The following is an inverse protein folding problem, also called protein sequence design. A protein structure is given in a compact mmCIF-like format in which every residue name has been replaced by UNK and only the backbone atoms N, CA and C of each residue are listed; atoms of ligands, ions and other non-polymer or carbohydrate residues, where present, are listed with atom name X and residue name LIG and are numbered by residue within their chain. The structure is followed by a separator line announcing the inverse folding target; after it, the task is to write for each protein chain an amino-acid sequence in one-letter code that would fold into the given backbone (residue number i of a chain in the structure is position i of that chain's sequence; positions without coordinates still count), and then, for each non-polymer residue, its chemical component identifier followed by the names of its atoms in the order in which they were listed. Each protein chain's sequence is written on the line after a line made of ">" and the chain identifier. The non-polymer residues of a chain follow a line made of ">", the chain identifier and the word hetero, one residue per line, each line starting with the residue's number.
data_IF_066586852444
#
_entry.id   IF_066586852444
#
_cell.length_a   1.000
_cell.length_b   1.000
_cell.length_c   1.000
_cell.angle_alpha   90.00
_cell.angle_beta   90.00
_cell.angle_gamma   90.00
#
_symmetry.space_group_name_H-M   'P 1'
#
loop_
_entity.id
_entity.type
_entity.pdbx_description
1 polymer ?
#
# COMPACT_ATOMS: atom_id res chain seq x y z
N UNK A 1 7.33 15.24 62.21
CA UNK A 1 7.52 16.60 61.29
C UNK A 1 9.33 16.66 61.05
N UNK A 2 9.62 16.89 59.80
CA UNK A 2 8.53 17.79 58.53
C UNK A 2 9.25 17.08 57.61
N UNK A 3 8.82 17.15 56.25
CA UNK A 3 8.77 17.37 54.72
C UNK A 3 9.83 17.13 54.04
N UNK A 4 10.74 15.97 53.11
CA UNK A 4 10.50 16.31 52.02
C UNK A 4 11.44 18.07 51.44
N UNK A 5 12.72 17.49 50.30
CA UNK A 5 12.52 17.88 49.39
C UNK A 5 13.25 16.84 48.35
N UNK A 6 12.72 16.09 47.35
CA UNK A 6 13.45 15.67 46.16
C UNK A 6 12.87 16.40 44.79
N UNK A 7 13.48 16.57 44.46
CA UNK A 7 13.86 17.42 43.13
C UNK A 7 14.74 17.15 42.19
N UNK A 8 14.29 15.80 41.17
CA UNK A 8 15.03 15.41 40.23
C UNK A 8 14.26 15.80 39.25
N UNK A 9 13.96 17.07 38.67
CA UNK A 9 13.59 17.23 37.26
C UNK A 9 14.30 16.94 36.24
N UNK A 10 14.64 16.03 35.74
CA UNK A 10 15.24 15.40 34.30
C UNK A 10 13.94 15.52 33.35
N UNK A 11 13.02 16.57 32.94
CA UNK A 11 12.71 16.98 31.58
C UNK A 11 13.48 16.21 30.48
N UNK A 12 13.23 15.06 30.05
CA UNK A 12 14.20 14.41 28.30
C UNK A 12 13.12 13.54 27.94
N UNK A 13 11.84 13.93 28.25
CA UNK A 13 11.14 13.11 27.05
C UNK A 13 11.44 14.28 25.40
N UNK A 14 13.03 13.49 25.54
CA UNK A 14 13.17 14.11 24.12
C UNK A 14 13.25 13.14 22.79
N UNK A 15 11.91 13.28 22.05
CA UNK A 15 12.63 12.77 20.75
C UNK A 15 12.67 11.76 20.37
N UNK A 16 12.27 10.35 21.03
CA UNK A 16 12.31 9.45 20.26
C UNK A 16 10.87 9.66 19.19
N UNK A 17 11.03 10.46 18.23
CA UNK A 17 10.44 10.09 16.71
C UNK A 17 10.74 9.01 16.26
N UNK A 18 10.24 7.85 16.28
CA UNK A 18 9.76 7.32 15.25
C UNK A 18 9.38 7.61 14.39
N UNK A 19 10.59 7.12 13.29
CA UNK A 19 10.50 7.44 11.93
C UNK A 19 9.51 6.95 11.64
N UNK A 20 8.23 7.56 11.16
CA UNK A 20 7.18 6.95 10.68
C UNK A 20 7.63 6.33 9.35
N UNK A 21 7.78 5.00 9.10
CA UNK A 21 7.22 3.94 7.95
C UNK A 21 5.75 4.55 7.65
N UNK A 22 5.61 3.94 6.48
CA UNK A 22 4.34 4.25 5.94
C UNK A 22 3.00 4.14 7.15
N UNK A 23 2.30 4.78 7.64
CA UNK A 23 1.86 5.03 8.45
C UNK A 23 0.68 4.15 8.93
N UNK A 24 0.55 2.90 9.25
CA UNK A 24 -0.87 1.97 9.07
C UNK A 24 -1.52 3.17 10.29
N UNK A 25 -3.25 2.83 9.68
CA UNK A 25 -4.45 3.28 10.44
C UNK A 25 -5.29 2.07 11.21
N UNK A 26 -6.27 2.39 12.25
CA UNK A 26 -7.16 2.00 11.97
C UNK A 26 -8.07 1.15 11.26
N UNK A 27 -8.33 0.44 11.44
CA UNK A 27 -9.48 -0.25 9.73
C UNK A 27 -10.83 1.05 10.20
N UNK A 28 -10.74 1.95 8.60
CA UNK A 28 -11.80 2.63 8.75
C UNK A 28 -13.31 1.77 8.20
N UNK A 29 -14.72 2.54 8.45
CA UNK A 29 -15.66 1.66 7.96
C UNK A 29 -15.61 1.34 6.46
N UNK A 30 -16.19 0.49 6.11
CA UNK A 30 -15.49 -0.10 4.79
C UNK A 30 -16.32 0.84 3.83
N UNK A 31 -17.46 1.07 3.79
CA UNK A 31 -18.53 2.06 3.11
C UNK A 31 -17.86 3.38 2.84
N UNK A 32 -16.72 3.54 3.69
CA UNK A 32 -15.89 5.50 3.62
C UNK A 32 -14.26 4.92 3.39
N UNK A 33 -13.91 3.72 2.72
CA UNK A 33 -12.68 3.71 2.72
C UNK A 33 -12.55 3.88 1.12
N UNK A 34 -11.48 5.48 1.08
CA UNK A 34 -10.66 5.49 -0.09
C UNK A 34 -9.28 4.91 -0.23
N UNK A 35 -9.07 4.43 -1.60
CA UNK A 35 -7.79 4.20 -2.25
C UNK A 35 -7.14 5.07 -2.95
N UNK A 36 -6.32 6.15 -2.39
CA UNK A 36 -5.53 7.39 -2.70
C UNK A 36 -4.61 6.30 -3.74
N UNK A 37 -4.57 6.65 -5.11
CA UNK A 37 -3.89 5.73 -5.90
C UNK A 37 -3.39 7.44 -6.92
N UNK A 38 -3.43 6.58 -8.59
CA UNK A 38 -3.31 7.64 -9.54
C UNK A 38 -4.79 8.20 -9.47
N UNK A 39 -5.45 8.05 -9.02
CA UNK A 39 -7.32 8.17 -9.40
C UNK A 39 -7.78 8.10 -7.86
N UNK A 40 -8.53 8.55 -7.23
CA UNK A 40 -9.62 7.39 -6.05
C UNK A 40 -10.13 6.64 -6.33
N UNK A 41 -10.11 5.32 -5.94
CA UNK A 41 -10.82 4.24 -5.77
C UNK A 41 -11.56 4.46 -4.64
N UNK A 42 -12.88 4.37 -4.55
CA UNK A 42 -13.85 4.14 -3.62
C UNK A 42 -14.33 2.37 -3.55
N UNK A 43 -14.76 2.33 -2.40
CA UNK A 43 -15.34 1.06 -1.88
C UNK A 43 -16.03 0.61 -2.86
N UNK A 44 -17.58 1.15 -3.56
CA UNK A 44 -18.49 0.44 -4.55
C UNK A 44 -17.43 0.18 -5.39
N UNK A 45 -16.55 0.94 -6.15
CA UNK A 45 -15.81 0.53 -7.20
C UNK A 45 -15.36 -0.80 -7.15
N UNK A 46 -13.88 -0.66 -6.33
CA UNK A 46 -13.44 -1.93 -5.93
C UNK A 46 -14.13 -3.51 -6.26
N UNK A 47 -15.11 -3.07 -5.04
CA UNK A 47 -16.22 -4.21 -4.66
C UNK A 47 -17.43 -4.70 -5.69
N UNK A 48 -17.04 -3.85 -6.86
CA UNK A 48 -18.06 -4.36 -8.21
C UNK A 48 -17.35 -4.53 -9.37
N UNK A 49 -16.22 -4.16 -9.15
CA UNK A 49 -14.91 -4.26 -10.41
C UNK A 49 -14.69 -5.62 -10.64
N UNK A 50 -14.79 -6.35 -11.49
CA UNK A 50 -14.42 -8.03 -11.70
C UNK A 50 -12.82 -7.96 -11.55
N UNK A 51 -12.81 -9.16 -10.02
CA UNK A 51 -11.57 -9.53 -9.81
C UNK A 51 -11.13 -10.66 -9.97
N UNK A 52 -10.42 -10.66 -9.62
CA UNK A 52 -9.25 -12.26 -9.98
C UNK A 52 -8.66 -12.50 -8.81
N UNK A 53 -8.91 -13.65 -8.24
CA UNK A 53 -7.66 -14.01 -6.93
C UNK A 53 -6.22 -14.60 -7.84
N UNK A 54 -5.10 -14.15 -6.86
CA UNK A 54 -3.88 -14.77 -7.15
C UNK A 54 -3.74 -15.94 -6.48
N UNK A 55 -3.64 -17.43 -7.21
CA UNK A 55 -3.32 -18.40 -6.39
C UNK A 55 -2.26 -19.01 -6.71
N UNK A 56 -1.60 -18.25 -7.57
CA UNK A 56 0.04 -18.88 -7.33
C UNK A 56 0.78 -18.91 -5.95
N UNK A 57 1.51 -19.58 -5.13
CA UNK A 57 2.16 -19.63 -4.35
C UNK A 57 3.57 -18.52 -4.10
N UNK A 58 3.76 -18.71 -5.55
CA UNK A 58 5.61 -18.06 -5.53
C UNK A 58 5.00 -16.95 -6.20
N UNK A 59 4.20 -16.42 -6.26
CA UNK A 59 3.31 -15.27 -6.55
C UNK A 59 3.12 -14.46 -5.55
N UNK A 60 2.13 -15.41 -4.53
CA UNK A 60 1.87 -14.45 -3.80
C UNK A 60 2.78 -14.19 -2.22
N UNK A 61 4.24 -15.02 -2.45
CA UNK A 61 4.77 -14.95 -1.69
C UNK A 61 6.29 -13.94 -1.85
N UNK A 62 6.14 -13.62 -3.60
CA UNK A 62 6.94 -12.30 -4.16
C UNK A 62 6.37 -11.49 -3.34
N UNK A 63 4.92 -11.30 -3.88
CA UNK A 63 4.15 -10.04 -3.34
C UNK A 63 3.49 -9.59 -2.04
N UNK A 64 3.91 -10.80 -1.33
CA UNK A 64 4.48 -10.59 0.65
C UNK A 64 5.72 -9.61 0.18
N UNK A 65 6.69 -10.04 -0.25
CA UNK A 65 7.87 -9.38 0.10
C UNK A 65 7.52 -8.04 -0.81
N UNK A 66 7.29 -7.78 -1.27
CA UNK A 66 6.93 -6.36 -1.95
C UNK A 66 5.97 -5.34 -1.10
N UNK A 67 5.18 -5.98 -0.71
CA UNK A 67 4.35 -5.20 0.50
C UNK A 67 4.87 -4.96 1.58
N UNK A 68 5.72 -5.62 2.19
CA UNK A 68 6.59 -5.59 3.17
C UNK A 68 7.77 -4.54 3.51
N UNK A 69 7.87 -4.68 1.92
CA UNK A 69 9.07 -3.68 1.68
C UNK A 69 8.64 -1.98 1.06
N UNK A 70 7.41 -2.33 0.74
CA UNK A 70 7.06 -0.95 0.48
C UNK A 70 6.02 -0.18 1.62
N UNK A 71 5.37 -1.36 2.69
CA UNK A 71 5.17 -0.44 3.89
C UNK A 71 6.46 0.12 4.48
N UNK A 72 7.90 -0.58 4.44
CA UNK A 72 8.53 -0.27 6.08
C UNK A 72 9.35 1.15 4.92
N UNK A 73 9.00 1.65 4.15
CA UNK A 73 9.07 2.68 3.14
C UNK A 73 8.97 3.88 4.66
N UNK A 74 10.08 3.78 5.12
CA UNK A 74 10.42 4.95 5.88
C UNK A 74 10.49 6.74 5.02
N UNK A 75 10.32 6.63 4.15
CA UNK A 75 10.31 8.07 3.30
C UNK A 75 8.82 7.93 2.60
N UNK A 76 7.95 7.06 2.39
CA UNK A 76 6.57 6.73 2.64
C UNK A 76 5.64 7.86 3.61
N UNK A 77 4.90 9.41 4.15
CA UNK A 77 4.29 9.51 4.75
C UNK A 77 3.17 9.56 4.94
N UNK A 78 2.73 8.34 4.00
CA UNK A 78 1.31 8.54 3.80
C UNK A 78 1.05 7.52 5.09
N UNK A 79 -0.16 7.01 4.79
CA UNK A 79 -1.00 5.99 5.20
C UNK A 79 -1.31 5.01 4.27
N UNK A 80 -0.74 3.92 4.31
CA UNK A 80 -0.60 3.08 3.02
C UNK A 80 -1.27 1.64 3.34
N UNK A 81 -1.53 1.02 4.79
CA UNK A 81 -1.82 -0.18 4.47
C UNK A 81 -3.02 0.03 6.05
N UNK A 82 -3.95 -0.56 6.45
CA UNK A 82 -4.60 -0.80 7.27
C UNK A 82 -3.64 -1.94 8.27
N UNK A 83 -3.99 -1.50 9.64
CA UNK A 83 -2.83 -2.46 10.53
C UNK A 83 -4.30 -3.15 11.48
N UNK A 84 -4.28 -4.18 11.55
CA UNK A 84 -4.75 -5.00 12.44
C UNK A 84 -3.82 -6.54 13.23
N UNK A 85 -4.85 -6.45 14.29
CA UNK A 85 -3.37 -7.23 14.99
C UNK A 85 -3.05 -8.91 14.41
N UNK A 86 -4.08 -8.59 13.62
CA UNK A 86 -3.93 -10.47 12.65
C UNK A 86 -3.17 -10.21 11.73
N UNK A 87 -2.10 -9.02 10.98
CA UNK A 87 -1.53 -9.61 10.47
C UNK A 87 -0.90 -10.54 9.52
N UNK A 88 -1.13 -10.68 8.15
CA UNK A 88 -0.72 -11.99 8.11
C UNK A 88 -1.70 -12.77 7.18
N UNK A 89 -1.32 -13.88 6.12
CA UNK A 89 -2.22 -14.36 5.44
C UNK A 89 -2.97 -13.41 4.10
N UNK A 90 -2.49 -12.44 3.67
CA UNK A 90 -3.01 -11.49 2.99
C UNK A 90 -3.19 -12.60 1.72
N UNK A 91 -4.35 -12.04 0.85
CA UNK A 91 -5.26 -12.42 -0.44
C UNK A 91 -4.79 -11.15 -1.23
N UNK A 92 -4.46 -11.22 -2.18
CA UNK A 92 -4.25 -10.29 -3.68
C UNK A 92 -5.42 -10.78 -4.49
N UNK A 93 -5.87 -9.66 -5.18
CA UNK A 93 -6.94 -9.94 -5.97
C UNK A 93 -6.73 -8.81 -7.13
N UNK A 94 -6.39 -8.86 -8.33
CA UNK A 94 -6.26 -8.27 -9.52
C UNK A 94 -7.32 -7.47 -10.12
N UNK A 95 -7.60 -6.35 -9.97
CA UNK A 95 -8.71 -5.26 -10.48
C UNK A 95 -8.43 -5.13 -11.90
N UNK A 96 -9.09 -6.12 -12.68
CA UNK A 96 -8.73 -6.07 -14.36
C UNK A 96 -9.73 -4.70 -15.13
N UNK A 97 -10.74 -4.30 -14.26
CA UNK A 97 -10.94 -3.03 -14.83
C UNK A 97 -10.60 -2.03 -14.26
N UNK A 98 -9.89 -1.90 -13.38
CA UNK A 98 -9.33 -0.53 -12.94
C UNK A 98 -8.17 -0.49 -13.42
N UNK A 99 -7.46 -0.08 -14.66
CA UNK A 99 -6.27 0.20 -15.06
C UNK A 99 -6.09 1.56 -16.30
N UNK A 100 -5.13 2.05 -15.57
CA UNK A 100 -4.55 3.33 -15.84
C UNK A 100 -3.64 2.92 -17.11
N UNK A 101 -4.27 3.38 -18.59
CA UNK A 101 -2.66 3.85 -19.44
C UNK A 101 -2.35 4.98 -19.89
N UNK A 102 -1.31 4.78 -19.63
CA UNK A 102 -0.52 6.51 -19.58
C UNK A 102 0.91 6.29 -20.48
N UNK A 103 0.36 7.70 -21.99
CA UNK A 103 1.70 7.48 -22.73
C UNK A 103 2.95 8.45 -22.26
N UNK A 104 3.99 7.63 -22.20
CA UNK A 104 5.47 8.18 -22.06
C UNK A 104 6.61 8.92 -22.98
N UNK A 105 7.08 9.55 -22.78
CA UNK A 105 8.02 10.07 -23.83
C UNK A 105 8.93 8.88 -25.12
N UNK A 106 9.08 7.58 -24.49
CA UNK A 106 9.42 6.69 -25.16
C UNK A 106 9.03 5.17 -24.85
N UNK A 107 7.33 5.13 -24.43
CA UNK A 107 6.69 3.95 -24.53
C UNK A 107 5.24 4.29 -23.69
N UNK A 108 4.57 3.28 -23.51
CA UNK A 108 3.27 3.13 -22.84
C UNK A 108 3.69 2.95 -21.20
N UNK A 109 2.75 2.92 -20.61
CA UNK A 109 3.12 2.88 -19.01
C UNK A 109 1.70 2.38 -18.97
N UNK A 110 1.22 1.13 -18.67
CA UNK A 110 -0.04 0.42 -17.88
C UNK A 110 -0.19 0.38 -16.78
N UNK A 111 -0.79 0.96 -15.59
CA UNK A 111 -1.15 0.77 -14.06
C UNK A 111 -2.12 -0.32 -13.77
N UNK A 112 -2.05 -1.09 -13.19
CA UNK A 112 -2.53 -2.15 -13.04
C UNK A 112 -2.98 -2.23 -11.60
N UNK A 113 -3.69 -2.80 -10.74
CA UNK A 113 -4.47 -2.16 -9.63
C UNK A 113 -4.12 -4.00 -8.85
N UNK A 114 -4.26 -3.86 -8.06
CA UNK A 114 -4.04 -5.46 -7.13
C UNK A 114 -4.45 -4.90 -5.41
N UNK A 115 -5.80 -5.48 -5.18
CA UNK A 115 -6.48 -5.16 -3.94
C UNK A 115 -5.66 -6.62 -3.00
N UNK A 116 -5.47 -5.49 -2.31
CA UNK A 116 -4.98 -6.72 -0.80
C UNK A 116 -6.13 -6.95 0.29
N UNK A 117 -6.47 -7.98 0.31
CA UNK A 117 -6.99 -8.43 1.77
C UNK A 117 -6.21 -9.42 2.98
N UNK A 118 -6.81 -8.59 4.34
CA UNK A 118 -6.67 -9.35 5.21
C UNK A 118 -6.84 -11.00 5.09
N UNK A 119 -6.97 -11.47 6.45
CA UNK A 119 -7.59 -13.07 6.28
C UNK A 119 -8.83 -12.76 6.37
N UNK A 120 -9.71 -11.69 7.16
CA UNK A 120 -10.93 -11.40 7.19
C UNK A 120 -11.71 -11.62 5.96
N UNK A 121 -11.02 -11.00 5.13
CA UNK A 121 -11.47 -10.71 3.69
C UNK A 121 -11.52 -9.04 3.58
N UNK A 122 -11.50 -8.53 4.46
CA UNK A 122 -11.50 -6.86 4.42
C UNK A 122 -10.51 -6.09 3.74
N UNK A 123 -10.51 -5.10 2.57
CA UNK A 123 -9.45 -4.57 1.67
C UNK A 123 -8.59 -3.72 2.76
N UNK A 124 -7.55 -4.54 3.04
CA UNK A 124 -6.40 -3.56 3.86
C UNK A 124 -4.91 -2.77 3.35
N UNK A 125 -4.73 -3.05 2.08
CA UNK A 125 -3.86 -1.95 1.41
C UNK A 125 -5.09 -2.08 -0.70
N UNK A 126 -4.26 -1.16 -1.05
CA UNK A 126 -3.90 -1.62 -2.81
C UNK A 126 -2.52 -0.83 -3.09
N UNK A 127 -1.90 -2.31 -3.82
CA UNK A 127 -0.86 -1.97 -4.54
C UNK A 127 -1.02 -1.82 -6.09
N UNK A 128 -0.28 -0.99 -6.91
CA UNK A 128 -0.11 -0.46 -8.01
C UNK A 128 0.94 -1.05 -8.64
N UNK A 129 0.79 -2.15 -9.79
CA UNK A 129 2.00 -2.48 -10.69
C UNK A 129 1.85 -1.66 -11.79
N UNK A 130 3.01 -0.72 -12.10
CA UNK A 130 3.00 0.05 -12.95
C UNK A 130 4.52 -0.81 -14.29
N UNK A 131 3.76 -1.01 -14.97
CA UNK A 131 4.50 -1.72 -16.42
C UNK A 131 4.75 -0.55 -17.51
N UNK A 132 6.15 -0.51 -17.72
CA UNK A 132 6.93 0.50 -19.06
C UNK A 132 6.92 -0.27 -19.77
N UNK A 133 6.38 -0.12 -21.12
CA UNK A 133 6.72 -0.70 -22.97
C UNK A 133 7.70 0.16 -23.24
N UNK A 134 8.44 0.11 -24.05
CA UNK A 134 9.28 0.48 -24.99
C UNK A 134 8.78 0.77 -26.16
N UNK A 135 8.32 1.82 -27.05
CA UNK A 135 7.91 1.96 -28.11
C UNK A 135 9.11 0.98 -29.33
N UNK A 136 10.65 0.92 -29.06
CA UNK A 136 11.43 0.53 -29.68
C UNK A 136 12.19 -0.43 -28.93
N UNK A 137 12.28 -1.94 -28.87
CA UNK A 137 12.82 -3.22 -28.96
C UNK A 137 14.00 -3.27 -29.47
N UNK A 138 14.80 -1.77 -29.80
CA UNK A 138 16.39 -1.77 -30.42
C UNK A 138 17.37 -1.83 -29.61
N UNK A 139 17.36 -1.77 -28.43
CA UNK A 139 18.51 -1.96 -27.38
C UNK A 139 17.80 -3.50 -27.01
N UNK A 140 16.54 -4.92 -27.21
CA UNK A 140 16.18 -5.26 -26.56
C UNK A 140 16.32 -4.83 -24.64
N UNK A 141 15.39 -3.79 -24.63
CA UNK A 141 14.76 -3.71 -23.64
C UNK A 141 13.80 -4.51 -22.90
N UNK A 142 13.56 -5.21 -22.15
CA UNK A 142 12.12 -5.76 -21.34
C UNK A 142 11.45 -4.58 -20.50
N UNK A 143 10.42 -5.50 -21.15
CA UNK A 143 8.81 -4.51 -20.03
C UNK A 143 9.83 -4.25 -18.40
N UNK A 144 9.93 -3.16 -17.68
CA UNK A 144 10.08 -3.02 -16.35
C UNK A 144 8.73 -3.04 -15.38
N UNK A 145 8.68 -3.60 -15.11
CA UNK A 145 7.76 -3.69 -13.66
C UNK A 145 7.91 -2.91 -12.31
N UNK A 146 7.29 -1.97 -11.84
CA UNK A 146 7.54 -1.68 -10.79
C UNK A 146 6.69 -1.16 -9.83
N UNK A 147 6.34 -1.98 -8.08
CA UNK A 147 5.43 -2.01 -7.48
C UNK A 147 5.27 -0.29 -6.77
N UNK A 148 4.45 0.05 -6.56
CA UNK A 148 3.64 1.00 -5.49
C UNK A 148 2.53 0.68 -4.80
N UNK A 149 2.68 1.61 -3.26
CA UNK A 149 1.10 1.71 -2.43
C UNK A 149 0.42 2.73 -2.92
N UNK A 150 -1.03 2.67 -2.81
CA UNK A 150 -1.86 3.72 -2.48
C UNK A 150 -1.53 4.32 -1.38
N UNK A 151 -2.35 5.37 -1.19
CA UNK A 151 -2.49 6.11 0.45
C UNK A 151 -3.78 5.82 0.54
N UNK A 152 -4.77 5.66 1.94
CA UNK A 152 -5.41 4.82 2.30
C UNK A 152 -6.18 5.79 3.34
N UNK A 153 -7.67 5.69 3.15
CA UNK A 153 -8.27 7.08 4.01
C UNK A 153 -9.25 6.91 3.90
N UNK A 154 -10.46 8.16 4.60
CA UNK A 154 -11.48 8.04 4.43
C UNK A 154 -12.40 9.26 3.50
N UNK A 155 -13.25 8.93 2.40
CA UNK A 155 -13.74 9.73 1.78
C UNK A 155 -15.54 10.20 1.68
#
# INVERSE_FOLDING_TARGET
>A
MRFSRMAIIFHSASFCTTSLAAQSSRHINEELKVFHCNSDIHQDEYSRAKNHKIQDQDTNHELNGELSYLVADSHDTRTVLFYDQDNGDYEYFHLSEICDRTQERYGHATTEHILVNDRQGRACAMMMLKTVYPYHNRDGRRPQGSYSLCAVGSG
#
